data_IF_324363515462
#
_entry.id   IF_324363515462
#
_cell.length_a   1.000
_cell.length_b   1.000
_cell.length_c   1.000
_cell.angle_alpha   90.00
_cell.angle_beta   90.00
_cell.angle_gamma   90.00
#
_symmetry.space_group_name_H-M   'P 1'
#
loop_
_entity.id
_entity.type
_entity.pdbx_description
1 polymer ?
#
# COMPACT_ATOMS: atom_id res chain seq x y z
N UNK A 1 9.45 -13.77 29.57
CA UNK A 1 10.06 -13.04 28.76
C UNK A 1 9.12 -12.66 27.80
N UNK A 2 7.99 -11.32 27.32
CA UNK A 2 7.39 -10.47 26.46
C UNK A 2 8.75 -10.25 25.79
N UNK A 3 8.91 -11.28 24.62
CA UNK A 3 9.47 -10.51 23.31
C UNK A 3 8.96 -9.36 22.75
N UNK A 4 9.24 -8.08 22.62
CA UNK A 4 8.66 -6.84 21.89
C UNK A 4 8.63 -7.10 21.24
N UNK A 5 7.52 -7.17 20.16
CA UNK A 5 7.32 -7.67 18.83
C UNK A 5 8.02 -6.51 17.92
N UNK A 6 8.38 -6.51 17.12
CA UNK A 6 8.90 -5.88 16.27
C UNK A 6 8.50 -4.86 15.49
N UNK A 7 8.64 -3.58 15.29
CA UNK A 7 7.72 -3.14 14.06
C UNK A 7 8.44 -2.72 13.17
N UNK A 8 7.60 -2.69 11.55
CA UNK A 8 8.11 -2.50 10.55
C UNK A 8 7.98 -0.79 9.95
N UNK A 9 8.91 -0.21 9.37
CA UNK A 9 8.52 1.37 9.37
C UNK A 9 8.70 1.66 7.83
N UNK A 10 7.86 2.35 7.26
CA UNK A 10 8.37 2.82 5.86
C UNK A 10 9.75 3.72 5.60
N UNK A 11 10.26 3.23 5.00
CA UNK A 11 11.60 4.46 4.71
C UNK A 11 11.45 4.36 3.44
N UNK A 12 10.95 4.02 2.57
CA UNK A 12 10.47 5.26 1.37
C UNK A 12 9.81 4.20 -0.21
N UNK A 13 9.51 5.09 -0.70
CA UNK A 13 8.16 4.31 -1.94
C UNK A 13 8.85 5.29 -2.87
N UNK A 14 9.35 4.37 -4.12
CA UNK A 14 10.09 5.10 -5.26
C UNK A 14 8.99 4.27 -6.12
N UNK A 15 8.77 5.14 -7.58
CA UNK A 15 8.02 4.25 -8.59
C UNK A 15 8.72 4.94 -9.95
N UNK A 16 9.39 3.74 -10.18
CA UNK A 16 10.42 3.43 -11.49
C UNK A 16 9.40 4.23 -12.74
N UNK A 17 10.54 4.58 -13.74
CA UNK A 17 10.26 5.19 -15.00
C UNK A 17 9.78 3.72 -15.89
N UNK A 18 9.71 2.40 -15.40
CA UNK A 18 8.63 1.20 -15.92
C UNK A 18 7.35 1.38 -15.02
N UNK A 19 6.83 2.38 -14.05
CA UNK A 19 6.23 1.56 -13.37
C UNK A 19 6.11 0.89 -12.36
N UNK A 20 7.12 0.57 -11.97
CA UNK A 20 6.85 -0.18 -10.85
C UNK A 20 7.65 0.49 -9.84
N UNK A 21 6.67 0.28 -8.56
CA UNK A 21 6.32 1.08 -6.97
C UNK A 21 6.85 0.05 -6.50
N UNK A 22 8.25 0.64 -6.10
CA UNK A 22 9.10 -0.51 -4.83
C UNK A 22 8.91 0.42 -3.55
N UNK A 23 8.45 -0.06 -2.71
CA UNK A 23 8.14 -0.29 -0.76
C UNK A 23 9.78 -0.72 -0.70
N UNK A 24 10.61 0.28 0.27
CA UNK A 24 11.46 0.26 1.34
C UNK A 24 11.06 0.01 2.35
N UNK A 25 11.20 -0.72 3.65
CA UNK A 25 10.77 -0.61 4.83
C UNK A 25 11.72 -1.46 5.62
N UNK A 26 11.47 -0.89 6.77
CA UNK A 26 12.67 -0.98 7.93
C UNK A 26 12.03 -2.36 9.28
N UNK A 27 12.61 -3.10 9.66
CA UNK A 27 12.13 -3.50 10.41
C UNK A 27 13.59 -4.09 11.88
N UNK A 28 13.38 -3.28 12.70
CA UNK A 28 15.16 -3.31 13.58
C UNK A 28 16.31 -3.12 13.11
N UNK A 29 17.19 -3.79 12.96
CA UNK A 29 18.33 -3.76 11.71
C UNK A 29 18.01 -4.40 10.55
N UNK A 30 16.94 -4.55 9.79
CA UNK A 30 17.19 -5.11 8.31
C UNK A 30 15.96 -4.62 7.60
N UNK A 31 16.53 -4.47 6.80
CA UNK A 31 15.89 -3.05 5.57
C UNK A 31 15.40 -4.36 4.54
N UNK A 32 14.43 -4.20 3.86
CA UNK A 32 14.19 -4.74 2.68
C UNK A 32 13.49 -3.84 2.02
N UNK A 33 13.29 -4.95 0.43
CA UNK A 33 12.68 -3.94 -0.50
C UNK A 33 11.20 -5.16 -0.96
N UNK A 34 9.93 -4.46 -1.53
CA UNK A 34 8.77 -5.16 -1.91
C UNK A 34 8.11 -4.06 -3.29
N UNK A 35 8.30 -4.80 -4.63
CA UNK A 35 7.67 -4.28 -5.42
C UNK A 35 5.90 -4.07 -5.30
N UNK A 36 5.31 -3.35 -4.87
CA UNK A 36 3.82 -3.10 -4.48
C UNK A 36 2.74 -3.00 -5.48
N UNK A 37 3.43 -2.04 -7.14
CA UNK A 37 2.85 -2.38 -8.34
C UNK A 37 3.81 -2.87 -9.49
N UNK A 38 3.51 -3.22 -10.58
CA UNK A 38 4.17 -3.43 -11.37
C UNK A 38 4.34 -2.76 -13.00
N UNK A 39 2.34 -1.59 -12.27
CA UNK A 39 1.97 -1.02 -13.65
C UNK A 39 2.43 0.69 -13.35
N UNK A 40 2.26 1.01 -11.93
CA UNK A 40 1.78 2.49 -11.76
C UNK A 40 1.03 2.17 -10.56
N UNK A 41 1.18 2.99 -9.35
CA UNK A 41 0.74 2.28 -8.15
C UNK A 41 -0.95 3.00 -8.15
N UNK A 42 -0.86 3.70 -9.00
CA UNK A 42 -2.12 4.52 -8.77
C UNK A 42 -2.95 4.06 -9.50
N UNK A 43 -3.20 3.11 -10.76
CA UNK A 43 -3.85 2.15 -11.54
C UNK A 43 -4.48 1.46 -10.40
N UNK A 44 -3.32 0.80 -9.64
CA UNK A 44 -3.17 -0.74 -8.73
C UNK A 44 -4.71 -0.16 -7.70
N UNK A 45 -3.92 0.63 -6.99
CA UNK A 45 -4.88 1.60 -5.89
C UNK A 45 -6.32 1.91 -6.45
N UNK A 46 -6.38 2.72 -7.87
CA UNK A 46 -7.79 3.02 -8.31
C UNK A 46 -8.63 1.89 -8.52
N UNK A 47 -7.86 0.50 -9.11
CA UNK A 47 -9.19 -1.22 -9.41
C UNK A 47 -8.87 -1.22 -7.56
N UNK A 48 -8.41 -1.22 -7.10
CA UNK A 48 -8.77 -1.99 -5.74
C UNK A 48 -10.08 -0.88 -5.06
N UNK A 49 -10.14 0.46 -5.21
CA UNK A 49 -10.82 1.38 -4.63
C UNK A 49 -12.00 1.43 -5.21
N UNK A 50 -12.07 1.56 -6.56
CA UNK A 50 -13.13 1.64 -7.54
C UNK A 50 -14.33 0.38 -6.80
N UNK A 51 -13.62 -0.42 -7.14
CA UNK A 51 -14.40 -1.80 -6.61
C UNK A 51 -15.24 -2.04 -5.27
N UNK A 52 -13.60 -1.17 -4.06
CA UNK A 52 -14.84 -1.59 -2.87
C UNK A 52 -15.54 -0.19 -2.63
N UNK A 53 -15.75 0.89 -3.02
CA UNK A 53 -16.41 1.88 -3.28
C UNK A 53 -18.01 1.30 -4.04
N UNK A 54 -18.04 0.96 -5.30
CA UNK A 54 -19.06 0.67 -5.75
C UNK A 54 -19.95 -0.24 -5.53
N UNK A 55 -19.12 -1.81 -5.22
CA UNK A 55 -19.40 -3.17 -4.86
C UNK A 55 -19.83 -2.78 -3.61
N UNK A 56 -18.99 -2.65 -2.73
CA UNK A 56 -18.87 -2.60 -0.61
C UNK A 56 -20.27 -1.62 -0.33
N UNK A 57 -19.76 -0.20 -0.87
CA UNK A 57 -20.69 0.41 0.15
C UNK A 57 -21.61 1.61 -1.49
N UNK A 58 -21.77 0.79 -2.45
CA UNK A 58 -22.90 1.00 -3.08
C UNK A 58 -22.98 2.18 -3.72
N UNK A 59 -21.83 2.90 -3.96
CA UNK A 59 -21.89 4.47 -4.88
C UNK A 59 -22.06 3.83 -6.18
N UNK A 60 -22.36 5.50 -6.44
CA UNK A 60 -22.31 5.53 -8.37
C UNK A 60 -21.26 6.29 -8.86
N UNK A 61 -21.01 5.56 -9.86
CA UNK A 61 -19.94 6.34 -10.23
C UNK A 61 -19.20 7.67 -10.32
N UNK A 62 -20.20 8.18 -10.73
CA UNK A 62 -20.11 10.09 -10.57
C UNK A 62 -19.74 10.19 -8.67
N UNK A 63 -20.34 9.69 -8.17
CA UNK A 63 -19.86 9.75 -6.52
C UNK A 63 -18.16 9.34 -6.27
N UNK A 64 -18.00 8.28 -7.11
CA UNK A 64 -16.38 7.67 -6.85
C UNK A 64 -15.51 8.85 -7.63
N UNK A 65 -15.72 9.10 -8.88
CA UNK A 65 -15.15 10.03 -9.61
C UNK A 65 -15.18 11.39 -9.09
N UNK A 66 -16.22 11.78 -8.25
CA UNK A 66 -15.61 13.07 -7.29
C UNK A 66 -15.19 12.64 -6.49
N UNK A 67 -15.10 11.86 -5.58
CA UNK A 67 -14.09 11.50 -4.39
C UNK A 67 -12.75 11.44 -5.02
N UNK A 68 -12.12 10.72 -6.29
CA UNK A 68 -10.89 10.37 -6.57
C UNK A 68 -10.76 11.82 -7.46
N UNK A 69 -11.23 12.56 -7.89
CA UNK A 69 -10.95 14.11 -8.45
C UNK A 69 -10.53 14.60 -6.59
N UNK A 70 -10.72 14.63 -6.04
CA UNK A 70 -10.88 15.69 -4.82
C UNK A 70 -10.24 14.75 -3.87
N UNK A 71 -8.85 14.43 -4.20
CA UNK A 71 -7.92 13.94 -3.71
C UNK A 71 -8.13 12.45 -2.74
N UNK A 72 -9.28 11.51 -3.25
CA UNK A 72 -9.66 10.55 -2.77
C UNK A 72 -7.97 9.51 -3.01
N UNK A 73 -7.43 9.62 -4.34
CA UNK A 73 -6.36 9.12 -4.93
C UNK A 73 -5.04 9.33 -3.90
N UNK A 74 -4.76 10.06 -3.36
CA UNK A 74 -3.48 10.36 -2.47
C UNK A 74 -4.06 9.76 -1.16
N UNK A 75 -4.93 9.79 -0.28
CA UNK A 75 -5.67 9.04 0.27
C UNK A 75 -5.64 7.53 0.20
N UNK A 76 -6.25 6.93 -1.13
CA UNK A 76 -6.14 5.77 -0.83
C UNK A 76 -4.72 5.13 -1.20
N UNK A 77 -3.62 6.06 -1.66
CA UNK A 77 -2.75 5.10 -1.83
C UNK A 77 -1.87 4.86 -0.65
N UNK A 78 -1.95 6.38 0.12
CA UNK A 78 -1.73 6.37 1.19
C UNK A 78 -2.18 5.33 2.36
N UNK A 79 -3.51 5.05 2.62
CA UNK A 79 -4.02 3.82 3.26
C UNK A 79 -3.62 2.66 2.58
N UNK A 80 -2.92 2.38 1.19
CA UNK A 80 -2.54 0.85 0.62
C UNK A 80 -1.36 0.52 1.06
N UNK A 81 -0.33 2.06 1.26
CA UNK A 81 0.97 1.84 1.46
C UNK A 81 1.05 1.66 3.47
N UNK A 82 0.00 2.55 4.19
CA UNK A 82 0.35 2.04 5.37
C UNK A 82 -0.54 0.65 5.29
N UNK A 83 -1.50 -0.10 5.09
CA UNK A 83 -1.86 -1.37 5.46
C UNK A 83 -0.96 -2.53 5.08
N UNK A 84 -0.16 -1.75 3.61
CA UNK A 84 0.97 -2.92 3.08
C UNK A 84 1.87 -3.20 4.99
N UNK A 85 2.13 -1.82 5.02
CA UNK A 85 3.31 -1.72 6.29
C UNK A 85 3.07 -2.49 7.26
N UNK A 86 1.60 -2.14 7.92
CA UNK A 86 1.00 -3.14 8.69
C UNK A 86 0.56 -4.41 8.78
N UNK A 87 0.70 -5.20 7.13
CA UNK A 87 0.97 -6.38 6.78
C UNK A 87 2.25 -6.90 7.29
N UNK A 88 3.23 -6.22 7.19
CA UNK A 88 4.91 -6.89 7.27
C UNK A 88 5.12 -6.39 8.53
N UNK A 89 4.47 -6.36 9.51
CA UNK A 89 4.86 -6.33 10.63
C UNK A 89 4.65 -7.79 11.71
N UNK A 90 4.04 -8.33 10.93
CA UNK A 90 3.53 -10.35 11.45
C UNK A 90 5.57 -10.77 10.84
N UNK A 91 5.93 -11.21 12.00
CA UNK A 91 6.82 -12.62 11.61
C UNK A 91 7.17 -13.20 10.44
N UNK A 92 6.25 -13.66 10.08
CA UNK A 92 5.69 -14.96 8.89
C UNK A 92 5.94 -13.73 7.87
N UNK A 93 5.71 -12.98 7.89
CA UNK A 93 5.21 -12.35 6.37
C UNK A 93 6.54 -11.62 6.01
N UNK A 94 6.97 -11.26 7.21
CA UNK A 94 8.43 -10.20 6.82
C UNK A 94 9.31 -11.21 6.19
N UNK A 95 9.73 -12.41 6.60
CA UNK A 95 9.77 -13.10 6.49
C UNK A 95 9.82 -14.30 4.67
N UNK A 96 8.88 -13.43 4.38
CA UNK A 96 8.24 -14.21 2.46
C UNK A 96 9.50 -13.33 1.94
N UNK A 97 9.92 -12.07 2.01
CA UNK A 97 10.36 -10.90 1.43
C UNK A 97 11.92 -11.40 1.15
N UNK A 98 11.97 -11.67 -0.02
CA UNK A 98 13.24 -12.65 0.35
C UNK A 98 14.56 -11.16 0.19
#
# INVERSE_FOLDING_TARGET
>A
MIKTKLRTELVSLVETTYGEAILTMQRGEEEKELVIAETGLSDVVYESAIDYYMYDLNWTEEQFDNYWENGGEDKEIDNYIDGTVDFYDDDSTWEEIA
#
